data_IF_283760385816
#
_entry.id   IF_283760385816
#
_cell.length_a   1.000
_cell.length_b   1.000
_cell.length_c   1.000
_cell.angle_alpha   90.00
_cell.angle_beta   90.00
_cell.angle_gamma   90.00
#
_symmetry.space_group_name_H-M   'P 1'
#
loop_
_entity.id
_entity.type
_entity.pdbx_description
1 polymer ?
#
# COMPACT_ATOMS: atom_id res chain seq x y z
N UNK A 1 -20.75 -20.72 13.90
CA UNK A 1 -20.05 -19.55 14.70
C UNK A 1 -19.78 -20.61 16.58
N UNK A 2 -19.26 -21.24 16.87
CA UNK A 2 -19.03 -21.71 18.21
C UNK A 2 -18.53 -20.97 18.73
N UNK A 3 -17.49 -20.13 18.74
CA UNK A 3 -16.72 -19.61 19.67
C UNK A 3 -16.22 -18.17 19.23
N UNK A 4 -16.14 -16.78 20.10
CA UNK A 4 -15.09 -15.82 19.77
C UNK A 4 -13.99 -15.87 20.42
N UNK A 5 -12.34 -15.43 19.59
CA UNK A 5 -11.70 -15.20 20.55
C UNK A 5 -11.62 -13.76 20.05
N UNK A 6 -10.82 -13.23 21.19
CA UNK A 6 -10.59 -11.81 21.08
C UNK A 6 -8.99 -11.66 21.43
N UNK A 7 -8.13 -10.80 21.28
CA UNK A 7 -6.97 -11.31 21.29
C UNK A 7 -6.00 -9.53 20.78
N UNK A 8 -5.21 -9.02 22.19
CA UNK A 8 -4.32 -7.83 21.86
C UNK A 8 -3.04 -8.47 22.68
N UNK A 9 -2.25 -7.45 22.16
CA UNK A 9 -1.37 -7.27 22.92
C UNK A 9 -0.50 -5.89 23.22
N UNK A 10 -0.11 -5.85 25.00
CA UNK A 10 -0.09 -4.95 25.62
C UNK A 10 1.22 -4.27 25.69
N UNK A 11 1.79 -3.62 25.03
CA UNK A 11 3.06 -2.88 25.37
C UNK A 11 3.05 -1.49 26.51
N UNK A 12 4.29 -0.76 26.52
CA UNK A 12 4.69 0.38 27.18
C UNK A 12 5.45 1.01 25.67
N UNK A 13 5.82 2.13 26.00
CA UNK A 13 6.37 3.16 24.83
C UNK A 13 7.50 2.67 24.07
N UNK A 14 8.73 1.88 25.11
CA UNK A 14 9.49 1.27 24.72
C UNK A 14 9.17 0.08 24.15
N UNK A 15 8.22 -0.58 24.08
CA UNK A 15 7.91 -1.88 23.56
C UNK A 15 7.79 -3.29 24.36
N UNK A 16 8.00 -2.90 25.52
CA UNK A 16 7.91 -4.08 26.58
C UNK A 16 6.45 -4.06 27.11
N UNK A 17 6.27 -5.73 27.29
CA UNK A 17 5.23 -5.96 27.38
C UNK A 17 4.24 -5.88 28.77
N UNK A 18 3.41 -5.50 28.81
CA UNK A 18 2.35 -4.68 30.10
C UNK A 18 1.66 -5.58 30.83
N UNK A 19 2.29 -6.36 31.85
CA UNK A 19 1.42 -7.30 32.47
C UNK A 19 0.37 -6.78 33.39
N UNK A 20 -0.39 -7.52 33.99
CA UNK A 20 -1.47 -7.23 35.24
C UNK A 20 -2.56 -6.25 34.79
N UNK A 21 -2.61 -5.72 33.50
CA UNK A 21 -3.32 -4.61 33.12
C UNK A 21 -4.62 -5.10 32.84
N UNK A 22 -6.29 -4.59 33.73
CA UNK A 22 -7.40 -4.72 33.61
C UNK A 22 -7.98 -4.33 32.47
N UNK A 23 -8.37 -5.27 31.67
CA UNK A 23 -9.03 -4.72 30.25
C UNK A 23 -10.06 -5.04 30.56
N UNK A 24 -11.65 -4.83 30.03
CA UNK A 24 -13.00 -4.94 29.57
C UNK A 24 -13.30 -4.48 28.08
N UNK A 25 -13.66 -5.67 27.61
CA UNK A 25 -14.25 -5.42 26.36
C UNK A 25 -15.91 -5.09 26.45
N UNK A 26 -16.09 -4.09 25.64
CA UNK A 26 -17.35 -3.58 25.77
C UNK A 26 -17.90 -3.39 24.53
N UNK A 27 -19.17 -3.68 23.88
CA UNK A 27 -20.40 -3.50 22.93
C UNK A 27 -20.97 -2.84 22.77
N UNK A 28 -20.99 -1.76 21.59
CA UNK A 28 -22.20 -0.97 21.43
C UNK A 28 -23.69 -1.08 21.42
N UNK A 29 -24.50 -1.39 22.40
CA UNK A 29 -25.86 -1.66 22.16
C UNK A 29 -26.94 -0.20 21.33
N UNK A 30 -27.02 -0.70 20.00
CA UNK A 30 -27.68 0.29 19.23
C UNK A 30 -29.01 0.67 19.40
N UNK A 31 -30.05 -0.01 20.32
CA UNK A 31 -30.74 1.10 20.63
C UNK A 31 -30.97 1.68 21.61
N UNK A 32 -29.69 1.43 22.97
CA UNK A 32 -29.75 2.49 23.57
C UNK A 32 -28.45 3.55 23.67
N UNK A 33 -27.40 3.47 22.74
CA UNK A 33 -26.55 4.15 22.21
C UNK A 33 -25.73 4.01 23.63
N UNK A 34 -25.66 3.30 24.22
CA UNK A 34 -25.11 3.28 25.39
C UNK A 34 -24.02 1.44 25.30
N UNK A 35 -22.38 1.21 25.50
CA UNK A 35 -21.51 0.80 25.59
C UNK A 35 -21.96 -0.14 27.16
N UNK A 36 -21.95 -1.60 26.91
CA UNK A 36 -22.32 -2.68 27.84
C UNK A 36 -21.09 -3.24 27.53
N UNK A 37 -20.24 -3.56 29.42
CA UNK A 37 -19.12 -4.32 29.33
C UNK A 37 -19.58 -5.83 29.09
N UNK A 38 -19.12 -6.50 27.68
CA UNK A 38 -19.10 -8.22 28.01
C UNK A 38 -18.50 -9.00 29.11
N UNK A 39 -16.79 -8.65 29.24
CA UNK A 39 -16.25 -9.35 30.10
C UNK A 39 -14.94 -8.73 30.26
N UNK A 40 -14.16 -8.59 31.23
CA UNK A 40 -13.22 -8.85 31.56
C UNK A 40 -12.12 -9.19 32.14
N UNK A 41 -10.70 -9.39 31.72
CA UNK A 41 -9.82 -10.08 32.33
C UNK A 41 -8.56 -9.35 32.26
N UNK A 42 -7.24 -9.50 32.76
CA UNK A 42 -6.14 -8.84 32.76
C UNK A 42 -5.24 -9.72 31.73
N UNK A 43 -4.26 -8.88 31.53
CA UNK A 43 -2.76 -9.30 30.62
C UNK A 43 -1.84 -10.32 31.20
N UNK A 44 -1.63 -11.09 30.84
CA UNK A 44 -0.74 -11.67 31.37
C UNK A 44 0.89 -11.64 31.32
N UNK A 45 1.83 -11.90 31.91
CA UNK A 45 3.12 -11.87 32.21
C UNK A 45 3.99 -11.40 30.76
N UNK A 46 3.53 -11.87 29.53
CA UNK A 46 3.76 -11.01 28.18
C UNK A 46 2.65 -10.28 27.26
N UNK A 47 1.78 -9.68 28.14
CA UNK A 47 0.78 -8.24 27.86
C UNK A 47 0.01 -8.94 27.44
N UNK A 48 0.18 -10.50 26.72
CA UNK A 48 -1.34 -10.57 25.82
C UNK A 48 -2.02 -10.84 26.60
N UNK A 49 -3.47 -10.49 26.24
CA UNK A 49 -4.88 -9.92 26.79
C UNK A 49 -5.56 -11.42 25.55
N UNK A 50 -6.20 -12.56 26.31
CA UNK A 50 -6.21 -13.31 25.73
C UNK A 50 -8.32 -13.63 26.03
N UNK A 51 -9.11 -13.59 25.20
CA UNK A 51 -10.61 -13.79 25.96
C UNK A 51 -11.26 -14.76 25.19
N UNK A 52 -12.25 -15.83 25.42
CA UNK A 52 -13.21 -16.49 24.73
C UNK A 52 -14.24 -16.03 25.43
N UNK A 53 -15.17 -15.69 24.33
CA UNK A 53 -16.40 -15.34 24.97
C UNK A 53 -17.49 -16.44 23.85
N UNK A 54 -18.68 -16.77 24.51
CA UNK A 54 -19.83 -17.41 23.27
C UNK A 54 -20.24 -16.37 22.69
N UNK A 55 -20.58 -16.88 21.62
CA UNK A 55 -21.49 -16.20 20.30
C UNK A 55 -22.85 -15.24 20.38
N UNK A 56 -23.76 -15.90 21.80
CA UNK A 56 -25.25 -15.51 22.46
C UNK A 56 -24.80 -14.04 22.73
N UNK A 57 -23.53 -13.89 23.82
CA UNK A 57 -22.82 -12.71 24.03
C UNK A 57 -22.81 -11.45 23.42
N UNK A 58 -22.88 -11.54 22.06
CA UNK A 58 -23.21 -10.62 20.92
C UNK A 58 -24.41 -9.58 21.17
N UNK A 59 -25.71 -10.22 21.48
CA UNK A 59 -26.51 -9.44 21.76
C UNK A 59 -27.16 -10.12 19.88
N UNK A 60 -27.79 -9.03 18.78
CA UNK A 60 -28.38 -9.35 18.27
C UNK A 60 -27.65 -9.98 16.81
N UNK A 61 -27.59 -11.31 16.57
CA UNK A 61 -26.84 -11.53 15.52
C UNK A 61 -26.66 -11.23 14.18
N UNK A 62 -28.15 -10.35 14.02
CA UNK A 62 -27.98 -9.21 12.31
C UNK A 62 -27.33 -8.09 12.38
N UNK A 63 -26.54 -7.45 13.67
CA UNK A 63 -26.04 -6.53 13.32
C UNK A 63 -24.73 -6.93 13.51
N UNK A 64 -23.77 -6.31 13.03
CA UNK A 64 -22.02 -6.26 13.09
C UNK A 64 -21.73 -5.57 14.83
N UNK A 65 -21.26 -6.23 15.39
CA UNK A 65 -20.94 -6.05 16.54
C UNK A 65 -19.87 -4.94 17.10
N UNK A 66 -20.43 -3.71 17.38
CA UNK A 66 -19.42 -2.12 17.77
C UNK A 66 -18.58 -2.95 18.92
N UNK A 67 -17.07 -2.96 18.62
CA UNK A 67 -16.64 -3.77 19.86
C UNK A 67 -15.42 -2.39 20.26
N UNK A 68 -15.19 -2.58 21.36
CA UNK A 68 -13.92 -1.37 22.00
C UNK A 68 -13.13 -2.50 23.16
N UNK A 69 -11.94 -1.79 23.40
CA UNK A 69 -10.88 -2.52 24.81
C UNK A 69 -11.60 -0.77 25.58
N UNK A 70 -11.58 -1.23 26.82
CA UNK A 70 -11.28 -0.08 28.03
C UNK A 70 -10.66 -0.45 28.89
N UNK A 71 -9.68 0.04 29.70
CA UNK A 71 -8.94 -0.09 30.91
C UNK A 71 -9.85 -0.05 32.08
N UNK A 72 -9.35 -0.36 33.16
CA UNK A 72 -9.85 0.44 34.59
C UNK A 72 -10.61 1.63 35.08
N UNK A 73 -9.92 1.87 34.10
CA UNK A 73 -9.89 3.89 34.30
C UNK A 73 -11.29 4.06 33.21
N UNK A 74 -11.78 3.27 32.75
CA UNK A 74 -12.62 3.20 31.38
C UNK A 74 -11.97 4.08 30.04
N UNK A 75 -10.93 4.65 30.07
CA UNK A 75 -10.46 4.91 29.31
C UNK A 75 -10.46 3.79 27.97
N UNK A 76 -10.64 4.75 26.73
CA UNK A 76 -10.77 3.37 25.43
C UNK A 76 -9.43 3.60 24.56
N UNK A 77 -8.83 2.02 25.09
CA UNK A 77 -7.83 1.63 24.32
C UNK A 77 -7.94 1.55 22.73
N UNK A 78 -8.72 0.59 22.26
CA UNK A 78 -8.60 0.61 20.83
C UNK A 78 -10.17 0.50 20.65
N UNK A 79 -10.71 0.49 19.50
CA UNK A 79 -12.00 0.56 18.86
C UNK A 79 -11.84 -0.30 17.75
N UNK A 80 -12.90 -1.33 17.61
CA UNK A 80 -12.81 -2.61 16.40
C UNK A 80 -11.54 -3.18 16.43
N UNK A 81 -11.43 -4.52 15.37
CA UNK A 81 -10.23 -5.39 15.60
C UNK A 81 -10.35 -6.07 14.27
N UNK A 82 -9.46 -6.64 13.65
CA UNK A 82 -9.50 -7.31 12.68
C UNK A 82 -10.35 -8.66 12.94
N UNK A 83 -11.53 -8.98 12.02
CA UNK A 83 -11.87 -10.18 11.78
C UNK A 83 -11.68 -11.20 10.89
N UNK A 84 -11.46 -12.43 11.57
CA UNK A 84 -11.09 -13.57 11.18
C UNK A 84 -12.13 -14.79 11.09
N UNK A 85 -12.61 -15.13 10.44
CA UNK A 85 -12.82 -16.18 10.32
C UNK A 85 -12.81 -17.66 10.22
N UNK A 86 -12.40 -18.73 11.42
CA UNK A 86 -12.45 -19.86 10.92
C UNK A 86 -13.11 -20.93 10.39
N UNK A 87 -13.26 -21.74 9.37
CA UNK A 87 -14.80 -21.83 9.03
C UNK A 87 -14.47 -23.76 9.63
N UNK A 88 -13.52 -23.80 9.67
CA UNK A 88 -13.42 -25.26 10.20
C UNK A 88 -13.42 -25.53 11.84
N UNK A 89 -13.06 -24.65 12.47
CA UNK A 89 -13.24 -24.53 13.71
C UNK A 89 -14.53 -23.72 14.24
N UNK A 90 -14.84 -23.30 13.22
CA UNK A 90 -16.42 -22.24 13.80
C UNK A 90 -15.62 -21.34 14.78
N UNK A 91 -14.63 -20.64 14.70
CA UNK A 91 -14.10 -19.42 15.82
C UNK A 91 -14.11 -18.57 14.95
N UNK A 92 -14.87 -16.95 15.21
CA UNK A 92 -14.48 -15.89 14.80
C UNK A 92 -13.15 -15.30 15.52
N UNK A 93 -12.29 -14.90 15.07
CA UNK A 93 -11.20 -14.09 15.87
C UNK A 93 -11.37 -12.91 15.73
N UNK A 94 -10.97 -11.82 16.74
CA UNK A 94 -11.01 -10.77 16.83
C UNK A 94 -9.68 -10.06 17.13
N UNK A 95 -8.84 -9.34 16.46
CA UNK A 95 -7.63 -9.30 16.94
C UNK A 95 -7.09 -7.57 16.75
N UNK A 96 -7.40 -7.08 18.22
CA UNK A 96 -6.95 -5.99 17.94
C UNK A 96 -5.18 -5.25 17.98
N UNK A 97 -4.69 -6.23 17.47
CA UNK A 97 -2.89 -6.05 17.14
C UNK A 97 -2.03 -5.56 18.74
N UNK A 98 -1.28 -4.90 17.87
CA UNK A 98 -0.47 -4.64 19.85
C UNK A 98 -0.63 -2.72 20.13
N UNK A 99 -1.19 -2.68 21.07
CA UNK A 99 -1.69 -1.41 21.79
C UNK A 99 -0.30 -0.73 22.47
N UNK A 100 -0.15 0.07 22.21
CA UNK A 100 0.79 0.92 23.27
C UNK A 100 -0.08 1.52 24.48
N UNK A 101 0.48 1.20 26.10
CA UNK A 101 -0.53 1.70 26.91
C UNK A 101 0.12 2.47 27.60
N UNK A 102 -0.42 4.15 27.30
CA UNK A 102 -0.05 5.15 28.21
C UNK A 102 -0.38 5.37 29.21
N UNK A 103 0.39 5.15 29.82
CA UNK A 103 -0.25 5.04 31.50
C UNK A 103 -0.32 6.45 32.20
N UNK A 104 0.60 7.79 31.57
CA UNK A 104 0.13 9.05 32.30
C UNK A 104 -0.20 10.09 30.87
N UNK A 105 -0.47 9.40 29.58
CA UNK A 105 -0.26 10.70 28.30
C UNK A 105 -1.57 9.87 27.10
N UNK A 106 -2.40 9.15 28.17
CA UNK A 106 -3.77 9.47 26.95
C UNK A 106 -4.35 10.67 26.50
N UNK A 107 -3.74 11.43 25.16
CA UNK A 107 -4.91 12.65 24.50
C UNK A 107 -5.88 12.37 24.72
N UNK A 108 -7.01 12.64 25.27
CA UNK A 108 -8.69 12.50 24.65
C UNK A 108 -8.63 12.80 23.43
N UNK A 109 -9.37 12.17 22.84
CA UNK A 109 -10.21 12.37 21.50
C UNK A 109 -11.05 13.63 21.72
N UNK A 110 -9.78 14.49 21.21
CA UNK A 110 -10.62 15.91 21.03
C UNK A 110 -11.75 15.68 19.77
N UNK A 111 -12.76 15.76 20.35
CA UNK A 111 -13.94 16.46 19.16
C UNK A 111 -12.99 17.83 18.86
N UNK A 112 -12.94 17.82 17.51
CA UNK A 112 -12.81 18.98 17.11
C UNK A 112 -14.33 19.89 17.39
N UNK A 113 -14.41 20.63 18.68
CA UNK A 113 -15.86 21.58 18.56
C UNK A 113 -15.27 22.68 17.86
N UNK A 114 -15.36 23.22 16.73
CA UNK A 114 -15.41 24.25 16.06
C UNK A 114 -16.13 25.36 17.44
N UNK A 115 -14.92 26.21 17.58
CA UNK A 115 -14.88 27.25 17.96
C UNK A 115 -16.05 27.91 18.85
N UNK A 116 -15.83 28.28 20.24
CA UNK A 116 -16.21 29.58 21.14
C UNK A 116 -15.32 29.56 22.37
N UNK A 117 -15.01 30.65 22.48
CA UNK A 117 -14.16 30.79 23.31
C UNK A 117 -14.76 30.45 25.30
N UNK A 118 -13.96 30.32 26.18
CA UNK A 118 -13.88 29.76 27.23
C UNK A 118 -14.12 30.99 28.05
N UNK A 119 -15.80 31.43 28.43
CA UNK A 119 -15.75 32.07 29.85
C UNK A 119 -15.71 31.17 31.07
N UNK A 120 -15.61 31.69 32.25
CA UNK A 120 -15.70 30.69 33.43
C UNK A 120 -16.73 30.67 34.03
N UNK A 121 -16.91 29.29 34.40
CA UNK A 121 -19.02 29.38 34.95
C UNK A 121 -18.36 30.13 36.59
N UNK A 122 -19.16 31.27 36.69
CA UNK A 122 -19.32 31.48 37.96
C UNK A 122 -20.82 31.58 38.39
N UNK A 123 -21.09 30.76 39.52
CA UNK A 123 -22.60 30.80 40.14
C UNK A 123 -23.68 30.15 39.70
N UNK A 124 -23.90 28.98 40.59
CA UNK A 124 -25.26 28.40 40.85
C UNK A 124 -26.16 29.38 40.82
N UNK A 125 -27.55 29.49 39.94
CA UNK A 125 -28.72 30.25 40.24
C UNK A 125 -29.46 28.74 41.43
N UNK A 126 -30.14 29.46 41.83
CA UNK A 126 -31.47 28.50 42.97
C UNK A 126 -32.54 28.01 41.63
N UNK A 127 -33.06 26.64 41.75
CA UNK A 127 -34.15 25.97 41.15
C UNK A 127 -35.69 26.42 41.38
N UNK A 128 -35.72 26.97 40.69
CA UNK A 128 -37.43 28.02 40.87
C UNK A 128 -38.08 26.47 40.24
N UNK A 129 -39.52 26.36 40.83
CA UNK A 129 -40.16 25.15 40.56
C UNK A 129 -41.04 25.71 39.60
N UNK A 130 -40.88 25.25 38.11
CA UNK A 130 -40.97 25.20 37.12
C UNK A 130 -42.03 23.65 36.84
N UNK A 131 -43.95 24.24 36.63
CA UNK A 131 -44.77 23.14 36.83
C UNK A 131 -45.03 22.33 35.15
N UNK A 132 -45.26 21.15 35.06
CA UNK A 132 -45.21 20.42 34.53
C UNK A 132 -45.42 20.22 32.51
N UNK A 133 -45.81 21.71 32.30
CA UNK A 133 -45.96 22.28 31.17
C UNK A 133 -44.65 22.11 30.46
N UNK A 134 -43.53 23.16 31.15
CA UNK A 134 -42.12 23.49 30.42
C UNK A 134 -40.90 22.04 30.34
N UNK A 135 -41.41 20.94 31.03
CA UNK A 135 -40.89 19.93 31.03
C UNK A 135 -41.52 18.88 29.77
N UNK A 136 -42.87 18.73 28.95
CA UNK A 136 -43.41 18.33 27.70
C UNK A 136 -42.25 19.63 26.82
N UNK A 137 -42.49 20.37 26.47
CA UNK A 137 -41.86 21.21 25.54
C UNK A 137 -40.27 21.57 25.49
N UNK A 138 -39.61 21.23 26.56
CA UNK A 138 -38.16 20.91 26.64
C UNK A 138 -37.80 19.53 26.08
N UNK A 139 -38.39 18.79 26.19
CA UNK A 139 -38.05 17.25 25.84
C UNK A 139 -38.80 17.40 24.07
N UNK A 140 -39.30 17.40 23.37
CA UNK A 140 -40.09 17.94 22.05
C UNK A 140 -38.93 18.39 21.57
N UNK A 141 -38.15 19.67 22.00
CA UNK A 141 -37.32 20.42 21.41
C UNK A 141 -35.74 20.03 21.78
N UNK A 142 -35.54 18.85 22.41
CA UNK A 142 -34.26 18.28 22.83
C UNK A 142 -34.58 17.15 21.72
N UNK A 143 -35.18 16.40 21.62
CA UNK A 143 -35.74 14.79 20.53
C UNK A 143 -35.72 15.76 19.10
N UNK A 144 -36.26 17.00 18.56
CA UNK A 144 -36.10 17.31 17.33
C UNK A 144 -34.83 17.89 17.09
N UNK A 145 -33.70 18.11 18.17
CA UNK A 145 -32.42 18.68 17.75
C UNK A 145 -31.37 17.24 17.51
N UNK A 146 -31.88 16.47 18.25
CA UNK A 146 -31.38 15.00 18.15
C UNK A 146 -31.50 14.26 17.00
N UNK A 147 -33.06 14.28 16.40
CA UNK A 147 -33.11 13.58 14.90
C UNK A 147 -32.54 14.76 13.96
N UNK A 148 -32.00 16.04 13.64
CA UNK A 148 -31.96 16.78 13.03
C UNK A 148 -29.82 16.26 13.22
N UNK A 149 -29.26 15.94 14.15
CA UNK A 149 -28.15 15.98 14.24
C UNK A 149 -27.61 14.24 13.57
N UNK A 150 -28.68 13.52 14.27
CA UNK A 150 -28.55 11.89 13.15
C UNK A 150 -28.16 12.10 11.85
N UNK A 151 -29.43 12.62 11.26
CA UNK A 151 -29.96 12.98 9.85
C UNK A 151 -28.49 13.62 9.27
N UNK A 152 -27.94 14.78 9.62
CA UNK A 152 -27.19 15.24 9.25
C UNK A 152 -25.69 14.50 9.07
N UNK A 153 -25.59 13.58 10.63
CA UNK A 153 -24.45 12.39 10.37
C UNK A 153 -24.67 11.46 9.25
N UNK A 154 -26.11 10.86 9.17
CA UNK A 154 -26.17 9.98 7.95
C UNK A 154 -25.85 10.43 6.58
N UNK A 155 -26.27 12.10 6.10
CA UNK A 155 -26.01 12.50 4.97
C UNK A 155 -24.63 12.80 5.05
N UNK A 156 -23.85 13.13 5.84
CA UNK A 156 -22.14 12.84 6.05
C UNK A 156 -21.55 11.27 5.81
N UNK A 157 -21.89 10.21 5.81
CA UNK A 157 -22.02 8.94 5.53
C UNK A 157 -21.75 8.65 4.65
N UNK A 158 -22.72 8.80 3.90
CA UNK A 158 -23.96 8.78 2.51
C UNK A 158 -23.09 9.50 1.36
N UNK A 159 -22.44 10.47 1.50
CA UNK A 159 -21.82 11.37 0.87
C UNK A 159 -20.10 11.00 0.88
N UNK A 160 -19.43 10.14 1.79
CA UNK A 160 -18.19 9.43 1.83
C UNK A 160 -18.35 8.30 0.88
N UNK A 161 -19.50 7.27 1.41
CA UNK A 161 -20.02 6.11 0.72
C UNK A 161 -20.11 6.45 -0.88
N UNK A 162 -20.89 7.39 -1.39
CA UNK A 162 -20.76 7.91 -2.81
C UNK A 162 -19.33 7.95 -3.13
N UNK A 163 -18.58 8.72 -2.44
CA UNK A 163 -16.98 8.94 -3.21
C UNK A 163 -16.54 7.76 -3.19
N UNK A 164 -16.46 7.13 -2.23
CA UNK A 164 -15.59 6.19 -2.43
C UNK A 164 -16.23 4.29 -3.27
N UNK A 165 -17.55 4.75 -4.01
CA UNK A 165 -18.19 3.98 -4.99
C UNK A 165 -17.87 4.58 -5.96
N UNK A 166 -17.47 5.48 -6.47
CA UNK A 166 -17.09 6.43 -7.67
C UNK A 166 -15.38 6.14 -7.93
N UNK A 167 -14.50 6.38 -6.73
CA UNK A 167 -13.45 5.94 -6.94
C UNK A 167 -13.49 4.83 -6.96
N UNK A 168 -14.03 3.40 -6.90
CA UNK A 168 -13.88 2.24 -6.92
C UNK A 168 -14.55 1.91 -8.88
N UNK A 169 -15.24 3.08 -8.38
CA UNK A 169 -15.74 2.52 -10.14
C UNK A 169 -14.89 3.50 -11.28
N UNK A 170 -13.86 3.95 -10.74
CA UNK A 170 -12.76 4.54 -11.93
C UNK A 170 -11.60 3.45 -12.18
N UNK A 171 -11.35 3.02 -10.55
CA UNK A 171 -10.46 2.02 -10.44
C UNK A 171 -10.60 1.01 -11.49
N UNK A 172 -11.49 0.74 -11.27
CA UNK A 172 -12.72 -0.79 -12.40
C UNK A 172 -12.14 -0.18 -14.16
N UNK A 173 -12.62 0.63 -14.17
CA UNK A 173 -12.66 0.94 -15.78
C UNK A 173 -11.17 0.96 -16.02
N UNK A 174 -10.27 1.59 -15.09
CA UNK A 174 -9.08 1.51 -15.56
C UNK A 174 -8.29 0.16 -15.68
N UNK A 175 -8.94 -0.43 -14.80
CA UNK A 175 -8.00 -2.08 -14.87
C UNK A 175 -8.85 -3.18 -15.70
N UNK A 176 -10.03 -2.58 -16.37
CA UNK A 176 -10.41 -2.97 -17.83
C UNK A 176 -9.64 -2.93 -19.03
N UNK A 177 -9.30 -1.46 -19.15
CA UNK A 177 -8.38 -0.73 -19.86
C UNK A 177 -7.25 -1.20 -20.07
N UNK A 178 -6.71 -1.76 -19.08
CA UNK A 178 -5.77 -2.01 -18.70
C UNK A 178 -5.83 -3.97 -19.07
N UNK A 179 -6.55 -4.39 -19.46
CA UNK A 179 -6.75 -6.13 -19.60
C UNK A 179 -6.73 -6.07 -20.77
N UNK A 180 -7.60 -5.20 -21.27
CA UNK A 180 -7.92 -4.91 -23.27
C UNK A 180 -6.37 -4.78 -23.63
N UNK A 181 -5.84 -4.18 -23.22
CA UNK A 181 -4.38 -3.97 -23.76
C UNK A 181 -3.39 -4.81 -23.77
N UNK A 182 -3.65 -5.54 -22.43
CA UNK A 182 -2.29 -6.67 -22.53
C UNK A 182 -2.95 -7.53 -23.07
N UNK A 183 -4.16 -7.54 -23.55
CA UNK A 183 -4.81 -9.13 -24.11
C UNK A 183 -4.88 -8.95 -26.02
N UNK A 184 -4.30 -7.66 -26.44
CA UNK A 184 -4.36 -7.10 -27.56
C UNK A 184 -2.81 -7.80 -28.16
N UNK A 185 -1.57 -7.16 -26.78
CA UNK A 185 -0.84 -7.53 -27.17
C UNK A 185 -0.31 -9.09 -26.95
N UNK A 186 -0.78 -9.62 -26.29
CA UNK A 186 -0.55 -11.39 -26.06
C UNK A 186 -0.89 -11.68 -27.28
N UNK A 187 -2.28 -11.38 -27.91
CA UNK A 187 -2.75 -11.93 -29.04
C UNK A 187 -1.90 -11.41 -30.55
N UNK A 188 -1.42 -10.19 -30.81
CA UNK A 188 -0.45 -10.05 -31.37
C UNK A 188 1.37 -10.73 -31.33
N UNK A 189 1.91 -10.86 -29.98
CA UNK A 189 3.02 -11.66 -30.42
C UNK A 189 2.63 -12.82 -30.36
N UNK A 190 1.19 -13.50 -30.06
CA UNK A 190 1.04 -14.82 -30.72
C UNK A 190 0.82 -15.26 -32.03
N UNK A 191 0.54 -14.24 -32.40
CA UNK A 191 0.19 -14.26 -33.96
C UNK A 191 1.66 -13.70 -35.16
N UNK A 192 2.40 -13.20 -34.12
CA UNK A 192 3.29 -12.97 -34.50
C UNK A 192 5.30 -14.13 -34.62
N UNK A 193 4.63 -14.77 -33.75
CA UNK A 193 5.03 -16.31 -33.12
C UNK A 193 4.53 -17.25 -34.16
N UNK A 194 3.21 -17.09 -34.59
CA UNK A 194 2.70 -18.23 -35.01
C UNK A 194 3.41 -18.16 -36.82
N UNK A 195 3.30 -16.83 -37.10
CA UNK A 195 3.77 -16.29 -38.55
C UNK A 195 5.14 -17.00 -38.73
N UNK A 196 6.15 -16.40 -37.27
CA UNK A 196 7.58 -16.94 -37.38
C UNK A 196 8.04 -18.71 -37.57
N UNK A 197 6.54 -19.32 -37.16
CA UNK A 197 6.76 -21.31 -37.10
C UNK A 197 6.06 -20.75 -38.66
N UNK A 198 5.35 -20.84 -39.23
CA UNK A 198 4.62 -20.74 -40.57
C UNK A 198 5.38 -20.28 -41.84
N UNK A 199 6.81 -19.62 -41.58
CA UNK A 199 7.99 -19.06 -42.13
C UNK A 199 8.15 -20.23 -41.99
N UNK A 200 8.61 -20.94 -43.24
CA UNK A 200 9.39 -22.38 -43.87
C UNK A 200 10.89 -21.35 -43.63
N UNK A 201 11.53 -21.97 -42.95
CA UNK A 201 12.85 -21.48 -43.01
C UNK A 201 13.62 -21.16 -43.89
N UNK A 202 13.90 -20.24 -44.53
CA UNK A 202 14.26 -20.20 -45.76
C UNK A 202 16.06 -20.21 -46.33
N UNK A 203 15.82 -21.74 -46.47
CA UNK A 203 17.51 -22.53 -46.52
C UNK A 203 18.18 -21.65 -47.92
N UNK A 204 18.62 -20.29 -47.17
CA UNK A 204 19.65 -19.66 -47.90
C UNK A 204 19.90 -20.38 -48.87
N UNK A 205 20.16 -20.33 -50.11
CA UNK A 205 20.94 -21.23 -51.33
C UNK A 205 22.71 -21.24 -50.37
N UNK A 206 23.21 -22.45 -49.92
CA UNK A 206 24.41 -22.24 -49.62
C UNK A 206 25.79 -21.53 -50.55
N UNK A 207 25.55 -20.40 -50.92
CA UNK A 207 26.49 -19.97 -51.56
C UNK A 207 27.96 -20.26 -50.72
N UNK A 208 28.03 -21.28 -50.27
CA UNK A 208 29.60 -21.90 -49.85
C UNK A 208 30.69 -21.44 -50.99
N UNK A 209 31.36 -21.48 -50.32
CA UNK A 209 32.62 -21.54 -50.96
C UNK A 209 32.83 -19.88 -52.08
N UNK A 210 32.73 -18.44 -51.93
CA UNK A 210 33.04 -17.65 -52.16
C UNK A 210 34.50 -16.86 -51.35
N UNK A 211 35.65 -17.15 -51.88
CA UNK A 211 36.86 -16.33 -50.89
C UNK A 211 36.55 -14.64 -50.47
N UNK A 212 35.82 -14.42 -49.02
CA UNK A 212 35.73 -13.35 -49.18
C UNK A 212 36.93 -12.89 -48.14
N UNK A 213 37.73 -11.71 -48.02
CA UNK A 213 38.62 -10.58 -46.82
C UNK A 213 37.81 -10.85 -45.98
N UNK A 214 38.22 -11.05 -44.66
CA UNK A 214 37.71 -11.10 -43.45
C UNK A 214 36.86 -9.77 -43.15
N UNK A 215 38.18 -8.49 -43.96
CA UNK A 215 37.12 -6.93 -43.72
C UNK A 215 35.61 -6.89 -43.76
N UNK A 216 35.98 -7.52 -44.91
CA UNK A 216 34.20 -7.50 -45.56
C UNK A 216 33.30 -8.70 -44.97
N UNK A 217 33.52 -9.26 -44.61
CA UNK A 217 32.59 -9.78 -43.49
C UNK A 217 32.41 -9.34 -42.02
N UNK A 218 33.59 -8.29 -41.95
CA UNK A 218 32.95 -7.78 -40.13
C UNK A 218 32.76 -6.53 -40.92
N UNK A 219 32.68 -5.69 -42.16
CA UNK A 219 31.79 -4.84 -42.31
C UNK A 219 30.60 -4.74 -42.51
N UNK A 220 29.92 -5.80 -43.39
CA UNK A 220 29.11 -6.21 -43.30
C UNK A 220 28.26 -7.07 -42.39
N UNK A 221 28.85 -7.43 -41.28
CA UNK A 221 28.36 -7.86 -39.79
C UNK A 221 28.10 -6.70 -39.17
N UNK A 222 28.90 -5.70 -39.62
CA UNK A 222 28.57 -4.02 -38.62
C UNK A 222 27.14 -3.48 -39.33
N UNK A 223 27.14 -3.34 -40.95
CA UNK A 223 25.63 -2.60 -41.04
C UNK A 223 24.34 -3.37 -41.04
N UNK A 224 24.87 -4.29 -40.95
CA UNK A 224 23.68 -5.39 -40.32
C UNK A 224 23.12 -5.34 -39.10
N UNK A 225 24.44 -5.16 -37.99
CA UNK A 225 24.20 -4.65 -36.46
C UNK A 225 23.00 -3.46 -36.90
N UNK A 226 23.59 -2.55 -37.20
CA UNK A 226 22.81 -1.42 -37.47
C UNK A 226 21.67 -1.32 -37.63
N UNK A 227 21.38 -2.06 -38.73
CA UNK A 227 20.21 -1.72 -39.40
C UNK A 227 19.30 -2.98 -38.62
N UNK A 228 19.69 -4.12 -37.69
CA UNK A 228 19.14 -4.41 -37.08
C UNK A 228 18.72 -4.05 -35.34
N UNK A 229 19.56 -2.56 -34.76
CA UNK A 229 19.38 -2.22 -33.91
C UNK A 229 18.46 -1.03 -34.25
N UNK A 230 18.55 -0.25 -35.15
CA UNK A 230 17.40 0.55 -35.69
C UNK A 230 16.02 -0.23 -36.40
N UNK A 231 15.55 -1.57 -36.15
CA UNK A 231 14.45 -1.97 -36.45
C UNK A 231 14.32 -2.14 -34.77
N UNK A 232 14.90 -2.61 -34.25
CA UNK A 232 14.69 -2.19 -32.95
C UNK A 232 14.55 -1.30 -32.17
N UNK A 233 14.39 -0.18 -32.66
CA UNK A 233 14.16 1.63 -32.01
C UNK A 233 12.92 1.71 -32.11
N UNK A 234 12.28 1.93 -30.27
CA UNK A 234 11.01 1.87 -30.38
C UNK A 234 10.46 0.57 -29.59
N UNK A 235 11.52 -0.83 -29.40
CA UNK A 235 11.09 -1.76 -28.64
C UNK A 235 11.74 -1.52 -26.98
N UNK A 236 11.43 -2.31 -26.42
CA UNK A 236 11.74 -2.48 -25.08
C UNK A 236 13.11 -3.70 -24.67
N UNK A 237 13.29 -4.03 -26.26
CA UNK A 237 14.41 -4.81 -26.36
C UNK A 237 15.69 -4.46 -27.18
N UNK A 238 17.55 -4.26 -26.81
CA UNK A 238 18.19 -3.69 -27.28
C UNK A 238 19.08 -5.12 -27.29
N UNK A 239 20.05 -4.82 -28.74
CA UNK A 239 20.94 -6.49 -28.70
C UNK A 239 21.76 -5.80 -27.65
N UNK A 240 22.19 -6.81 -26.67
CA UNK A 240 23.29 -6.89 -25.94
C UNK A 240 24.22 -7.07 -26.22
N UNK A 241 25.37 -8.25 -25.74
CA UNK A 241 26.55 -9.20 -25.88
C UNK A 241 26.01 -9.98 -27.54
N UNK A 242 26.82 -9.38 -28.63
CA UNK A 242 27.01 -10.77 -29.58
C UNK A 242 28.12 -11.48 -29.61
N UNK A 243 28.32 -12.58 -29.71
CA UNK A 243 29.66 -13.69 -30.01
C UNK A 243 29.41 -14.65 -31.41
N UNK A 244 30.05 -14.28 -32.29
CA UNK A 244 30.04 -14.69 -33.92
C UNK A 244 31.69 -15.89 -33.51
N UNK A 245 31.41 -17.01 -33.83
CA UNK A 245 32.22 -18.16 -33.64
C UNK A 245 32.36 -18.52 -35.57
N UNK A 246 33.46 -17.67 -36.20
CA UNK A 246 33.77 -18.31 -37.44
C UNK A 246 34.37 -19.64 -37.80
N UNK A 247 34.09 -20.34 -38.28
CA UNK A 247 35.68 -21.51 -38.76
C UNK A 247 35.50 -21.67 -40.10
N UNK A 248 36.55 -21.43 -40.56
CA UNK A 248 36.99 -21.82 -41.82
C UNK A 248 38.82 -21.93 -42.30
N UNK A 249 39.33 -22.00 -43.10
CA UNK A 249 40.62 -22.15 -43.94
C UNK A 249 41.35 -20.91 -44.63
N UNK A 250 42.24 -20.34 -43.83
CA UNK A 250 43.19 -19.72 -44.69
C UNK A 250 44.14 -20.28 -45.86
N UNK A 251 43.07 -19.39 -46.95
CA UNK A 251 44.15 -19.71 -48.44
C UNK A 251 45.30 -18.86 -48.97
N UNK A 252 45.90 -19.24 -49.37
CA UNK A 252 47.80 -18.78 -49.81
C UNK A 252 47.54 -17.61 -50.03
N UNK A 253 46.42 -17.23 -50.80
CA UNK A 253 46.31 -15.45 -51.01
C UNK A 253 45.47 -14.52 -49.74
N UNK A 254 46.00 -15.17 -48.52
CA UNK A 254 45.60 -14.71 -47.18
C UNK A 254 43.53 -14.65 -47.12
N UNK A 255 42.92 -14.68 -47.86
CA UNK A 255 41.61 -15.42 -47.92
C UNK A 255 40.98 -16.43 -46.80
N UNK A 256 39.73 -16.08 -46.14
CA UNK A 256 39.28 -17.57 -45.31
C UNK A 256 38.27 -17.90 -46.21
N UNK A 257 38.35 -18.95 -46.30
CA UNK A 257 36.74 -19.89 -46.86
C UNK A 257 35.99 -19.99 -45.69
N UNK A 258 34.94 -20.14 -45.52
CA UNK A 258 34.04 -20.30 -44.10
C UNK A 258 33.59 -21.42 -44.91
N UNK A 259 33.17 -22.87 -43.98
CA UNK A 259 32.52 -23.91 -44.62
C UNK A 259 32.88 -24.62 -45.93
N UNK A 260 34.78 -24.82 -46.09
CA UNK A 260 34.77 -25.75 -46.67
C UNK A 260 34.40 -27.37 -47.23
N UNK A 261 34.54 -27.87 -47.87
CA UNK A 261 34.23 -29.60 -47.95
C UNK A 261 34.64 -30.23 -47.07
N UNK A 262 35.84 -30.19 -46.18
CA UNK A 262 36.42 -30.52 -44.91
C UNK A 262 36.47 -30.15 -43.96
N UNK A 263 34.83 -29.76 -43.40
CA UNK A 263 34.28 -29.08 -42.03
C UNK A 263 33.14 -29.35 -41.16
N UNK A 264 33.84 -30.53 -40.49
CA UNK A 264 32.97 -31.27 -39.75
C UNK A 264 31.81 -30.40 -38.93
N UNK A 265 32.43 -29.38 -38.25
CA UNK A 265 31.48 -28.76 -37.56
C UNK A 265 31.50 -27.20 -37.61
N UNK A 266 29.56 -27.07 -37.83
CA UNK A 266 29.19 -26.20 -37.86
C UNK A 266 29.57 -24.67 -37.21
N UNK A 267 30.34 -23.63 -37.61
CA UNK A 267 30.44 -22.41 -35.99
C UNK A 267 28.97 -21.56 -35.62
N UNK A 268 29.26 -21.00 -34.75
CA UNK A 268 28.35 -20.46 -34.02
C UNK A 268 27.58 -19.22 -33.67
N UNK A 269 26.45 -18.73 -34.03
CA UNK A 269 26.09 -17.40 -33.77
C UNK A 269 25.53 -17.53 -31.99
N UNK A 270 25.75 -16.80 -31.34
CA UNK A 270 25.23 -16.15 -30.10
C UNK A 270 24.55 -14.80 -30.14
N UNK A 271 23.59 -14.33 -29.76
CA UNK A 271 23.33 -13.34 -29.56
C UNK A 271 22.29 -13.13 -28.05
N UNK A 272 22.76 -12.41 -27.32
CA UNK A 272 21.83 -11.83 -26.16
C UNK A 272 20.98 -10.49 -26.67
N UNK A 273 19.60 -10.92 -26.47
CA UNK A 273 18.53 -9.97 -26.16
C UNK A 273 18.40 -9.59 -25.04
N UNK A 274 18.69 -8.18 -24.44
CA UNK A 274 18.79 -7.90 -23.58
C UNK A 274 16.90 -6.29 -23.27
N UNK A 275 16.26 -7.00 -22.32
CA UNK A 275 15.46 -5.93 -21.88
C UNK A 275 16.05 -4.49 -21.73
N UNK A 276 15.36 -3.68 -21.76
CA UNK A 276 15.30 -2.44 -21.37
C UNK A 276 14.76 -2.60 -19.66
N UNK A 277 15.39 -3.20 -18.92
CA UNK A 277 15.13 -3.40 -17.86
C UNK A 277 14.95 -1.57 -16.85
N UNK A 278 15.62 -0.68 -18.07
CA UNK A 278 14.80 0.72 -18.07
C UNK A 278 13.53 0.63 -18.43
N UNK A 279 12.29 0.42 -17.50
CA UNK A 279 11.10 0.40 -17.17
C UNK A 279 10.73 1.46 -18.10
N UNK A 280 10.06 1.46 -19.47
CA UNK A 280 9.86 2.05 -20.40
C UNK A 280 8.70 2.65 -19.53
N UNK A 281 8.54 4.38 -19.36
CA UNK A 281 7.65 4.70 -19.08
C UNK A 281 6.43 4.10 -17.68
N UNK A 282 6.83 3.98 -16.56
CA UNK A 282 6.07 4.00 -15.37
C UNK A 282 5.82 5.59 -14.98
N UNK A 283 4.86 6.56 -15.03
CA UNK A 283 5.03 7.43 -14.76
C UNK A 283 5.77 7.81 -13.33
N UNK A 284 6.79 8.73 -13.47
CA UNK A 284 7.55 8.73 -12.42
C UNK A 284 7.12 9.14 -11.32
N UNK A 285 7.14 8.57 -9.99
CA UNK A 285 6.25 8.77 -9.04
C UNK A 285 6.87 10.56 -8.56
N UNK A 286 6.14 11.37 -8.52
CA UNK A 286 6.64 12.91 -7.76
C UNK A 286 6.82 12.94 -6.79
N UNK A 287 7.82 13.23 -5.82
CA UNK A 287 7.49 13.25 -4.83
C UNK A 287 6.63 14.13 -4.03
N UNK A 288 6.15 13.49 -3.22
CA UNK A 288 4.86 14.67 -2.65
C UNK A 288 5.48 15.40 -1.23
N UNK A 289 4.73 16.55 -0.94
CA UNK A 289 4.94 17.35 -0.30
C UNK A 289 4.57 16.75 1.62
N UNK A 290 5.94 16.29 1.96
CA UNK A 290 5.84 15.85 3.28
C UNK A 290 6.31 16.69 4.56
N UNK A 291 5.91 18.04 4.27
CA UNK A 291 5.95 19.37 5.50
C UNK A 291 4.61 18.95 6.44
N UNK A 292 5.10 18.86 7.60
CA UNK A 292 4.46 18.84 8.85
C UNK A 292 3.88 17.51 9.18
N UNK A 293 4.66 16.93 8.25
CA UNK A 293 4.04 14.96 8.43
C UNK A 293 5.37 14.44 10.09
N UNK A 294 4.49 13.97 10.75
CA UNK A 294 5.32 12.64 11.33
C UNK A 294 5.53 11.94 10.77
N UNK A 295 7.22 11.07 10.81
CA UNK A 295 7.80 9.96 10.74
C UNK A 295 6.45 8.32 9.66
N UNK A 296 5.88 8.58 10.82
CA UNK A 296 4.91 7.42 10.23
C UNK A 296 4.31 7.92 9.42
N UNK A 297 3.81 9.09 9.39
CA UNK A 297 2.99 9.61 8.51
C UNK A 297 3.69 9.86 6.56
N UNK A 298 4.51 10.05 6.49
CA UNK A 298 5.49 10.33 5.49
C UNK A 298 6.31 9.03 4.98
N UNK A 299 6.11 7.86 6.13
CA UNK A 299 6.47 6.63 6.01
C UNK A 299 5.43 5.79 4.57
N UNK A 300 4.16 5.93 5.11
CA UNK A 300 2.72 5.61 4.49
C UNK A 300 2.92 6.27 3.19
N UNK A 301 3.24 7.68 3.21
CA UNK A 301 2.62 8.77 1.94
C UNK A 301 3.52 8.18 1.07
N UNK A 302 4.83 8.01 1.33
CA UNK A 302 6.36 7.38 0.34
C UNK A 302 5.81 5.67 -0.27
N UNK A 303 5.80 4.96 0.95
CA UNK A 303 5.48 3.60 0.56
C UNK A 303 4.31 3.63 -0.48
N UNK A 304 2.81 4.62 -0.50
CA UNK A 304 2.04 4.08 -1.31
C UNK A 304 2.59 4.61 -2.73
N UNK A 305 3.54 5.27 -3.05
CA UNK A 305 3.79 6.00 -4.20
C UNK A 305 5.33 5.04 -4.79
N UNK A 306 5.74 4.05 -3.93
CA UNK A 306 6.79 2.89 -4.28
C UNK A 306 8.29 3.40 -4.21
N UNK A 307 8.24 4.66 -3.04
CA UNK A 307 9.64 5.53 -2.72
C UNK A 307 10.14 4.83 -1.39
N UNK A 308 11.35 5.06 -1.05
CA UNK A 308 11.76 4.64 0.58
C UNK A 308 11.85 5.98 1.37
N UNK A 309 11.61 5.41 2.23
CA UNK A 309 11.99 6.89 3.28
C UNK A 309 13.30 6.53 3.98
N UNK A 310 14.17 7.74 4.14
CA UNK A 310 15.51 7.66 5.22
C UNK A 310 15.42 8.72 6.14
N UNK A 311 15.00 8.14 7.18
CA UNK A 311 14.78 9.87 8.15
C UNK A 311 16.55 10.06 8.57
N UNK A 312 16.07 11.12 9.38
CA UNK A 312 17.35 11.93 10.03
C UNK A 312 16.66 12.97 10.83
N UNK A 313 17.40 13.14 12.29
CA UNK A 313 16.79 14.46 13.17
C UNK A 313 17.74 15.17 13.49
N UNK A 314 17.29 16.16 13.29
CA UNK A 314 18.66 17.64 13.53
C UNK A 314 17.37 18.37 14.74
N UNK A 315 18.15 18.46 16.31
CA UNK A 315 18.18 19.31 17.08
C UNK A 315 17.98 20.75 16.85
N UNK A 316 17.06 21.83 17.32
CA UNK A 316 16.79 23.32 16.97
C UNK A 316 16.80 23.41 15.00
N UNK A 317 16.01 22.50 14.10
CA UNK A 317 15.70 23.08 13.45
C UNK A 317 14.07 23.76 13.38
N UNK A 318 13.57 24.57 14.35
CA UNK A 318 12.55 25.59 14.36
C UNK A 318 11.32 24.99 14.01
N UNK A 319 11.50 23.81 14.14
CA UNK A 319 9.42 23.23 13.66
C UNK A 319 9.01 22.19 15.01
N UNK A 320 7.79 21.53 14.95
CA UNK A 320 7.28 20.69 16.27
C UNK A 320 8.47 19.79 16.05
N UNK A 321 8.51 19.61 17.00
CA UNK A 321 9.52 17.93 17.67
C UNK A 321 8.50 16.86 16.47
N UNK A 322 9.46 15.97 16.33
CA UNK A 322 8.42 15.01 15.49
C UNK A 322 8.06 15.32 14.17
N UNK A 323 8.00 16.24 13.55
CA UNK A 323 7.62 16.95 12.40
C UNK A 323 8.97 17.04 11.44
N UNK A 324 8.26 16.72 10.11
CA UNK A 324 9.30 16.94 8.83
C UNK A 324 9.79 18.59 9.02
N UNK A 325 11.17 18.60 8.97
CA UNK A 325 11.86 20.41 8.49
C UNK A 325 11.87 20.48 7.26
N UNK A 326 12.46 19.02 6.42
CA UNK A 326 13.64 19.50 5.51
C UNK A 326 12.85 17.87 4.80
N UNK A 327 13.63 18.04 3.54
CA UNK A 327 13.12 16.83 2.38
C UNK A 327 13.87 17.13 1.23
N UNK A 328 14.72 15.88 0.85
CA UNK A 328 15.48 15.57 -0.55
C UNK A 328 15.12 14.69 -0.79
N UNK A 329 14.91 14.56 -2.30
CA UNK A 329 14.62 15.81 -3.20
C UNK A 329 13.43 16.43 -3.01
N UNK A 330 13.14 17.24 -3.73
CA UNK A 330 12.18 18.54 -3.42
C UNK A 330 10.71 18.04 -3.84
N UNK A 331 9.62 18.50 -3.10
CA UNK A 331 8.68 18.32 -3.64
C UNK A 331 8.11 18.59 -4.63
N UNK A 332 7.30 17.98 -5.61
CA UNK A 332 7.19 17.53 -7.08
C UNK A 332 8.00 17.51 -7.91
N UNK A 333 9.19 17.09 -7.45
CA UNK A 333 10.77 16.68 -8.36
C UNK A 333 9.78 15.41 -9.28
N UNK A 334 10.83 14.81 -10.14
CA UNK A 334 10.47 13.39 -10.50
C UNK A 334 11.50 12.61 -10.05
N UNK A 335 11.16 11.37 -9.35
CA UNK A 335 12.27 10.29 -9.17
C UNK A 335 11.87 8.80 -9.62
N UNK A 336 12.87 8.43 -9.96
CA UNK A 336 12.54 6.64 -10.04
C UNK A 336 11.71 6.07 -9.02
N UNK A 337 11.23 4.75 -9.23
CA UNK A 337 10.19 3.86 -8.36
C UNK A 337 11.38 3.30 -7.86
N UNK A 338 11.65 3.21 -6.34
CA UNK A 338 12.02 2.70 -5.38
C UNK A 338 13.38 3.85 -4.83
N UNK A 339 13.03 5.39 -5.40
CA UNK A 339 14.13 6.23 -5.05
C UNK A 339 14.03 6.15 -3.48
N UNK A 340 14.80 6.75 -2.61
CA UNK A 340 14.96 6.96 -0.79
C UNK A 340 14.92 8.73 -1.15
N UNK A 341 13.60 9.27 -0.40
CA UNK A 341 13.81 10.37 -0.05
C UNK A 341 14.50 10.83 1.66
N UNK A 342 15.18 11.61 1.83
CA UNK A 342 16.03 12.26 3.00
C UNK A 342 15.01 12.91 3.34
N UNK A 343 14.09 12.61 4.61
CA UNK A 343 13.55 13.52 5.34
C UNK A 343 14.33 13.47 6.75
N UNK A 344 14.63 15.10 7.08
CA UNK A 344 14.68 15.56 8.19
C UNK A 344 13.89 15.79 9.12
N UNK A 345 13.69 15.56 10.49
CA UNK A 345 12.67 15.58 11.32
C UNK A 345 13.44 16.55 12.56
N UNK A 346 12.28 17.47 12.97
CA UNK A 346 12.79 18.46 14.54
C UNK A 346 12.56 17.40 15.54
N UNK A 347 13.88 17.78 16.05
CA UNK A 347 14.11 17.43 17.55
C UNK A 347 14.08 18.26 18.59
N UNK A 348 13.58 17.71 19.83
CA UNK A 348 13.45 18.18 20.92
C UNK A 348 15.06 18.88 21.16
N UNK A 349 15.56 20.13 21.39
CA UNK A 349 17.17 20.49 21.92
C UNK A 349 17.23 19.41 23.53
#
# INVERSE_FOLDING_TARGET
MRAIKVSVLLADGAGKPRADVSLTLEMAELSDQLWKPIRRSKTNARGQFSLAIKPETLGNPQQPPLLRLCDAQKRVLAQGGQLSYDARSQTLEIDFGQLEYLEKAAFPIMLMRGTEAAAPLAAVPLRREGGIADLLSGNAAVEASATRAQLNDLRGKLSISESARNDLQRSTKVLEAQITTLTQERDAARAAAEASRAATPQVLPRKVGTPAKVDDVFKQFNSSMVEADKSLQGSRFRIGKVKLDLRGSLLADGKIELGGEHQIDPGGLSVELNTDETTPDAAQPRVPDLSGLTRGAALRVLQALGLRLRASTHAGSGGTPGQMVMQTPAAGEQVILGSEVLVVFAAVE
#
